data_IF_411518571528
#
_entry.id   IF_411518571528
#
_cell.length_a   1.000
_cell.length_b   1.000
_cell.length_c   1.000
_cell.angle_alpha   90.00
_cell.angle_beta   90.00
_cell.angle_gamma   90.00
#
_symmetry.space_group_name_H-M   'P 1'
#
loop_
_entity.id
_entity.type
_entity.pdbx_description
1 polymer ?
#
# COMPACT_ATOMS: atom_id res chain seq x y z
N UNK A 1 -28.55 -1.15 -31.84
CA UNK A 1 -28.07 -0.18 -30.32
C UNK A 1 -26.29 -0.10 -31.10
N UNK A 2 -25.98 1.02 -30.61
CA UNK A 2 -24.50 0.96 -30.84
C UNK A 2 -23.34 0.18 -30.32
N UNK A 3 -22.42 0.03 -30.67
CA UNK A 3 -21.53 -0.73 -30.43
C UNK A 3 -20.69 -0.08 -29.34
N UNK A 4 -20.72 -0.86 -28.19
CA UNK A 4 -20.19 -0.24 -27.20
C UNK A 4 -18.74 -0.63 -26.75
N UNK A 5 -18.41 -1.25 -27.67
CA UNK A 5 -16.45 -1.24 -27.89
C UNK A 5 -15.88 -1.01 -28.71
N UNK A 6 -16.63 -0.50 -29.70
CA UNK A 6 -15.85 0.41 -30.33
C UNK A 6 -15.12 1.18 -30.48
N UNK A 7 -15.15 2.16 -29.58
CA UNK A 7 -14.02 2.69 -29.03
C UNK A 7 -13.16 2.09 -27.81
N UNK A 8 -13.06 0.76 -28.08
CA UNK A 8 -11.93 0.03 -26.96
C UNK A 8 -11.04 -0.40 -28.29
N UNK A 9 -12.25 -1.23 -29.01
CA UNK A 9 -11.08 -2.00 -30.33
C UNK A 9 -10.42 -0.99 -31.30
N UNK A 10 -10.71 0.81 -31.48
CA UNK A 10 -9.86 1.34 -32.30
C UNK A 10 -8.49 1.76 -31.72
N UNK A 11 -8.66 1.43 -30.36
CA UNK A 11 -7.55 1.89 -29.10
C UNK A 11 -6.37 0.29 -29.63
N UNK A 12 -6.94 -0.48 -29.96
CA UNK A 12 -5.96 -2.09 -29.74
C UNK A 12 -5.45 -1.87 -31.04
N UNK A 13 -4.39 -2.85 -30.89
CA UNK A 13 -3.71 -3.56 -32.24
C UNK A 13 -4.21 -5.17 -31.85
N UNK A 14 -4.66 -5.95 -32.10
CA UNK A 14 -5.02 -7.54 -32.10
C UNK A 14 -3.88 -8.51 -32.13
N UNK A 15 -3.42 -7.81 -33.12
CA UNK A 15 -1.60 -8.75 -33.37
C UNK A 15 -0.68 -8.39 -32.54
N UNK A 16 -0.43 -6.90 -32.07
CA UNK A 16 0.21 -6.19 -30.73
C UNK A 16 0.20 -6.43 -29.40
N UNK A 17 -1.05 -6.90 -29.10
CA UNK A 17 -1.45 -6.86 -27.36
C UNK A 17 -2.20 -8.17 -27.42
N UNK A 18 -1.47 -8.95 -25.86
CA UNK A 18 -2.53 -9.95 -25.34
C UNK A 18 -3.52 -9.92 -24.59
N UNK A 19 -4.22 -8.20 -24.64
CA UNK A 19 -5.68 -7.91 -24.77
C UNK A 19 -6.89 -8.77 -25.35
N UNK A 20 -7.91 -9.28 -25.11
CA UNK A 20 -9.21 -9.80 -25.51
C UNK A 20 -9.57 -8.66 -26.53
N UNK A 21 -9.53 -8.83 -27.73
CA UNK A 21 -10.26 -8.05 -29.07
C UNK A 21 -11.09 -8.98 -29.39
N UNK A 22 -12.51 -8.78 -28.99
CA UNK A 22 -13.60 -9.36 -29.68
C UNK A 22 -14.19 -8.93 -31.38
N UNK A 23 -14.72 -9.53 -32.16
CA UNK A 23 -14.78 -8.91 -33.55
C UNK A 23 -16.05 -8.37 -33.09
N UNK A 24 -17.16 -8.55 -32.16
CA UNK A 24 -18.73 -8.13 -32.01
C UNK A 24 -18.80 -8.51 -30.43
N UNK A 25 -19.28 -7.47 -29.93
CA UNK A 25 -20.21 -7.50 -28.29
C UNK A 25 -21.03 -8.82 -28.92
N UNK A 26 -20.49 -9.92 -27.80
CA UNK A 26 -21.65 -11.00 -27.61
C UNK A 26 -22.92 -10.58 -27.53
N UNK A 27 -24.01 -11.23 -28.43
CA UNK A 27 -25.16 -10.78 -28.20
C UNK A 27 -25.79 -11.00 -27.07
N UNK A 28 -26.99 -9.97 -26.23
CA UNK A 28 -27.44 -9.62 -25.10
C UNK A 28 -28.19 -11.31 -24.33
N UNK A 29 -27.43 -12.10 -24.42
CA UNK A 29 -27.93 -13.27 -23.59
C UNK A 29 -28.34 -12.62 -22.31
N UNK A 30 -29.66 -12.60 -22.45
CA UNK A 30 -30.32 -12.75 -20.51
C UNK A 30 -29.87 -13.36 -19.71
N UNK A 31 -28.84 -13.70 -19.35
CA UNK A 31 -28.58 -14.50 -17.95
C UNK A 31 -29.86 -13.74 -17.21
N UNK A 32 -30.46 -14.22 -17.22
CA UNK A 32 -31.81 -14.21 -16.25
C UNK A 32 -31.53 -14.27 -14.31
N UNK A 33 -30.76 -14.95 -14.12
CA UNK A 33 -30.23 -15.28 -12.85
C UNK A 33 -29.45 -15.71 -12.17
N UNK A 34 -28.05 -14.67 -12.48
CA UNK A 34 -26.90 -14.57 -12.41
C UNK A 34 -26.28 -12.98 -11.93
N UNK A 35 -25.92 -12.73 -10.49
CA UNK A 35 -25.61 -11.79 -10.17
C UNK A 35 -24.24 -10.87 -11.30
N UNK A 36 -24.52 -10.04 -11.44
CA UNK A 36 -23.81 -8.95 -12.17
C UNK A 36 -21.92 -9.36 -11.53
N UNK A 37 -21.16 -9.23 -12.17
CA UNK A 37 -19.81 -9.58 -11.60
C UNK A 37 -19.00 -7.83 -11.80
N UNK A 38 -18.04 -7.89 -10.60
CA UNK A 38 -17.03 -6.98 -11.15
C UNK A 38 -15.54 -7.83 -11.10
N UNK A 39 -14.64 -6.72 -11.73
CA UNK A 39 -13.34 -7.33 -11.18
C UNK A 39 -12.81 -5.83 -10.67
N UNK A 40 -11.68 -5.59 -9.77
CA UNK A 40 -10.49 -4.69 -9.76
C UNK A 40 -9.54 -5.34 -10.06
N UNK A 41 -8.83 -4.48 -11.11
CA UNK A 41 -7.43 -4.89 -11.61
C UNK A 41 -6.47 -3.57 -11.17
N UNK A 42 -5.37 -4.46 -10.42
CA UNK A 42 -4.02 -3.32 -10.49
C UNK A 42 -3.36 -3.09 -11.59
N UNK A 43 -3.16 -1.96 -11.96
CA UNK A 43 -2.24 -2.04 -13.41
C UNK A 43 -0.96 -0.94 -13.35
N UNK A 44 0.10 -1.29 -13.32
CA UNK A 44 1.15 -1.01 -13.29
C UNK A 44 1.88 -0.32 -14.59
N UNK A 45 0.98 0.66 -15.00
CA UNK A 45 1.39 1.30 -16.30
C UNK A 45 2.39 2.43 -15.95
N UNK A 46 2.52 3.75 -16.76
CA UNK A 46 2.89 4.91 -16.28
C UNK A 46 2.98 5.15 -15.16
N UNK A 47 1.93 4.95 -14.15
CA UNK A 47 1.67 5.60 -13.18
C UNK A 47 0.39 3.86 -12.43
N UNK A 48 1.13 3.32 -11.08
CA UNK A 48 -0.02 2.51 -10.52
C UNK A 48 -1.25 3.18 -10.14
N UNK A 49 -2.58 2.43 -10.71
CA UNK A 49 -3.73 2.68 -10.60
C UNK A 49 -4.72 1.89 -10.50
N UNK A 50 -5.89 1.12 -9.93
CA UNK A 50 -6.72 0.38 -9.94
C UNK A 50 -7.63 0.43 -11.06
N UNK A 51 -8.24 -0.63 -11.64
CA UNK A 51 -9.26 -0.19 -12.96
C UNK A 51 -10.81 -0.91 -12.23
N UNK A 52 -11.71 -0.08 -11.62
CA UNK A 52 -12.39 -0.80 -11.62
C UNK A 52 -13.44 -0.99 -12.29
N UNK A 53 -13.85 -2.28 -13.02
CA UNK A 53 -14.72 -2.86 -14.06
C UNK A 53 -16.43 -3.04 -13.41
N UNK A 54 -17.11 -3.01 -14.14
CA UNK A 54 -18.80 -3.37 -13.67
C UNK A 54 -19.21 -4.05 -14.94
N UNK A 55 -19.85 -5.31 -14.89
CA UNK A 55 -20.72 -6.18 -15.84
C UNK A 55 -21.79 -5.60 -16.15
N UNK A 56 -21.86 -4.64 -17.13
CA UNK A 56 -23.34 -3.78 -17.03
C UNK A 56 -23.56 -4.02 -18.79
N UNK A 57 -24.60 -4.63 -19.33
CA UNK A 57 -25.39 -4.38 -20.75
C UNK A 57 -24.59 -5.31 -21.72
N UNK A 58 -23.75 -6.36 -21.05
CA UNK A 58 -22.81 -7.17 -22.31
C UNK A 58 -21.39 -6.36 -22.28
N UNK A 59 -20.99 -5.92 -21.72
CA UNK A 59 -19.88 -5.10 -21.21
C UNK A 59 -19.15 -4.90 -20.08
N UNK A 60 -18.10 -4.63 -19.77
CA UNK A 60 -17.46 -3.98 -18.43
C UNK A 60 -17.23 -2.55 -18.79
N UNK A 61 -18.46 -1.47 -17.74
CA UNK A 61 -17.89 -0.35 -17.54
C UNK A 61 -17.00 -0.34 -16.68
N UNK A 62 -16.04 0.64 -17.07
CA UNK A 62 -14.21 0.69 -16.71
C UNK A 62 -14.01 2.46 -16.16
N UNK A 63 -13.83 2.33 -14.69
CA UNK A 63 -13.07 3.40 -14.20
C UNK A 63 -11.96 3.13 -13.82
N UNK A 64 -10.60 3.87 -14.08
CA UNK A 64 -9.47 3.98 -13.49
C UNK A 64 -9.17 4.46 -11.98
N UNK A 65 -8.91 3.88 -11.06
CA UNK A 65 -8.75 4.98 -10.11
C UNK A 65 -7.54 5.40 -9.33
N UNK A 66 -7.32 5.76 -9.32
CA UNK A 66 -5.32 5.91 -8.77
C UNK A 66 -4.92 6.06 -7.41
N UNK A 67 -6.28 5.98 -6.69
CA UNK A 67 -5.86 5.50 -5.01
C UNK A 67 -7.03 4.48 -4.82
N UNK A 68 -7.13 3.40 -5.41
CA UNK A 68 -7.83 2.32 -5.16
C UNK A 68 -8.97 2.78 -4.74
N UNK A 69 -10.04 2.01 -4.37
CA UNK A 69 -11.41 1.87 -4.22
C UNK A 69 -11.58 3.00 -2.43
N UNK A 70 -12.04 3.94 -1.98
CA UNK A 70 -11.95 4.30 -0.67
C UNK A 70 -12.76 3.00 0.47
N UNK A 71 -11.91 2.97 1.09
CA UNK A 71 -12.62 2.72 2.57
C UNK A 71 -13.13 3.52 3.14
N UNK A 72 -12.55 4.82 3.79
CA UNK A 72 -13.20 6.07 3.97
C UNK A 72 -14.38 6.31 3.61
N UNK A 73 -15.41 6.65 4.20
CA UNK A 73 -16.57 7.21 3.98
C UNK A 73 -16.76 8.88 3.62
N UNK A 74 -15.85 9.31 4.50
CA UNK A 74 -15.19 10.67 4.73
C UNK A 74 -14.58 11.04 3.75
N UNK A 75 -13.59 10.00 2.50
CA UNK A 75 -13.12 10.58 1.12
C UNK A 75 -13.46 10.05 -0.11
N UNK A 76 -13.62 11.03 -1.14
CA UNK A 76 -13.61 10.79 -2.49
C UNK A 76 -12.35 10.73 -3.18
N UNK A 77 -12.37 9.57 -3.72
CA UNK A 77 -11.42 9.40 -4.84
C UNK A 77 -11.28 9.75 -6.01
N UNK A 78 -10.46 10.02 -6.78
CA UNK A 78 -10.54 10.29 -8.74
C UNK A 78 -11.00 8.85 -8.81
N UNK A 79 -11.71 8.81 -9.53
CA UNK A 79 -12.45 7.75 -10.87
C UNK A 79 -12.49 8.02 -11.85
N UNK A 80 -11.65 7.80 -13.03
CA UNK A 80 -11.50 8.65 -14.26
C UNK A 80 -12.46 7.43 -15.36
N UNK A 81 -13.00 7.86 -15.87
CA UNK A 81 -14.54 6.86 -16.48
C UNK A 81 -13.59 6.92 -18.09
N UNK A 82 -13.58 5.77 -18.60
CA UNK A 82 -12.59 4.96 -19.16
C UNK A 82 -13.37 4.34 -20.41
N UNK A 83 -12.89 3.92 -21.68
CA UNK A 83 -13.79 3.32 -22.50
C UNK A 83 -14.64 1.88 -22.09
N UNK A 84 -15.60 1.31 -22.48
CA UNK A 84 -16.26 -0.10 -22.07
C UNK A 84 -15.17 -1.45 -22.26
N UNK A 85 -14.93 -2.41 -21.66
CA UNK A 85 -14.27 -3.08 -21.96
C UNK A 85 -14.73 -4.59 -22.24
N UNK A 86 -14.48 -5.35 -23.06
CA UNK A 86 -15.07 -6.68 -23.36
C UNK A 86 -14.95 -7.64 -21.69
N UNK A 87 -15.96 -8.39 -21.91
CA UNK A 87 -16.00 -9.31 -20.61
C UNK A 87 -15.16 -10.28 -20.28
N UNK A 88 -14.35 -10.57 -20.88
CA UNK A 88 -13.23 -10.97 -20.74
C UNK A 88 -11.69 -10.74 -20.20
N UNK A 89 -12.19 -9.50 -19.94
CA UNK A 89 -10.97 -8.41 -19.01
C UNK A 89 -11.40 -9.10 -17.41
N UNK A 90 -12.70 -9.84 -17.08
CA UNK A 90 -12.89 -10.16 -15.64
C UNK A 90 -12.26 -11.18 -15.21
N UNK A 91 -11.28 -11.77 -16.31
CA UNK A 91 -10.41 -12.66 -16.10
C UNK A 91 -8.53 -12.45 -16.38
N UNK A 92 -8.93 -11.33 -17.20
CA UNK A 92 -7.57 -11.01 -17.80
C UNK A 92 -6.60 -10.39 -16.87
N UNK A 93 -5.11 -10.97 -16.97
CA UNK A 93 -3.95 -10.45 -16.32
C UNK A 93 -2.91 -10.78 -17.22
N UNK A 94 -1.51 -10.02 -16.85
CA UNK A 94 -0.61 -10.35 -18.10
C UNK A 94 0.36 -9.14 -18.31
N UNK A 95 1.11 -8.46 -19.03
CA UNK A 95 1.71 -7.65 -19.61
C UNK A 95 1.36 -7.22 -20.55
N UNK A 96 1.10 -5.91 -20.85
CA UNK A 96 1.06 -5.16 -22.18
C UNK A 96 1.98 -4.33 -22.52
N UNK A 97 2.20 -4.69 -23.87
CA UNK A 97 3.46 -4.12 -24.09
C UNK A 97 3.81 -2.95 -24.40
N UNK A 98 5.45 -2.04 -24.06
CA UNK A 98 5.47 -0.75 -24.09
C UNK A 98 4.95 -0.10 -25.36
N UNK A 99 4.37 0.93 -24.82
CA UNK A 99 3.60 1.90 -26.91
C UNK A 99 2.29 1.20 -26.93
N UNK A 100 2.19 0.40 -26.90
CA UNK A 100 0.70 0.03 -26.83
C UNK A 100 -0.48 1.09 -25.66
N UNK A 101 -1.24 1.09 -26.18
CA UNK A 101 -2.27 1.75 -24.95
C UNK A 101 -2.48 0.66 -24.02
N UNK A 102 -2.35 1.94 -22.87
CA UNK A 102 -2.60 0.50 -21.45
C UNK A 102 -1.54 0.05 -21.22
N UNK A 103 0.03 0.02 -22.20
CA UNK A 103 1.05 -0.43 -21.81
C UNK A 103 1.75 -0.40 -20.18
N UNK A 104 1.65 -1.73 -19.60
CA UNK A 104 2.19 -1.93 -18.61
C UNK A 104 1.70 -3.41 -17.86
N UNK A 105 2.20 -3.90 -16.89
CA UNK A 105 1.62 -4.91 -16.07
C UNK A 105 -0.09 -5.35 -15.13
N UNK A 106 -0.72 -5.47 -15.57
CA UNK A 106 -1.39 -5.90 -15.23
C UNK A 106 -2.41 -7.54 -14.48
N UNK A 107 -3.07 -7.39 -13.28
CA UNK A 107 -2.97 -7.97 -11.78
C UNK A 107 -4.86 -8.09 -11.55
N UNK A 108 -4.79 -9.39 -11.26
CA UNK A 108 -6.23 -9.04 -10.91
C UNK A 108 -5.92 -8.92 -9.36
N UNK A 109 -6.68 -7.52 -8.71
CA UNK A 109 -6.54 -7.59 -7.43
C UNK A 109 -7.66 -7.74 -6.38
N UNK A 110 -9.09 -8.13 -7.42
CA UNK A 110 -10.44 -8.58 -6.38
C UNK A 110 -11.37 -8.90 -7.49
N UNK A 111 -12.14 -9.89 -7.11
CA UNK A 111 -13.29 -10.11 -8.10
C UNK A 111 -14.87 -10.36 -6.72
N UNK A 112 -15.37 -10.47 -7.75
CA UNK A 112 -17.30 -10.65 -6.81
C UNK A 112 -18.62 -10.14 -7.67
N UNK A 113 -18.90 -10.35 -7.08
CA UNK A 113 -20.34 -9.57 -7.55
C UNK A 113 -20.90 -8.50 -6.83
N UNK A 114 -21.94 -7.51 -7.75
CA UNK A 114 -22.41 -6.46 -7.16
C UNK A 114 -24.06 -6.56 -7.63
N UNK A 115 -24.46 -5.37 -6.85
CA UNK A 115 -25.90 -5.17 -7.11
C UNK A 115 -26.04 -3.68 -7.39
N UNK A 116 -26.79 -3.77 -8.76
CA UNK A 116 -26.84 -2.20 -8.90
C UNK A 116 -28.07 -1.48 -7.74
N UNK A 117 -27.87 -0.76 -7.26
CA UNK A 117 -29.15 0.58 -6.86
C UNK A 117 -29.49 1.40 -7.48
N UNK A 118 -28.58 1.70 -8.55
CA UNK A 118 -29.07 3.21 -9.55
C UNK A 118 -28.11 2.97 -10.50
N UNK A 119 -28.24 3.04 -11.80
CA UNK A 119 -27.42 3.11 -12.67
C UNK A 119 -27.99 4.48 -14.08
N UNK A 120 -27.29 5.99 -14.04
CA UNK A 120 -27.06 6.71 -14.83
C UNK A 120 -26.40 6.94 -15.64
N UNK A 121 -25.70 7.99 -16.29
CA UNK A 121 -24.48 8.49 -17.33
C UNK A 121 -23.76 9.26 -16.47
N UNK A 122 -24.42 9.54 -15.02
CA UNK A 122 -24.05 10.93 -14.23
C UNK A 122 -23.32 10.19 -13.03
N UNK A 123 -24.09 8.99 -12.80
CA UNK A 123 -24.20 8.79 -11.64
C UNK A 123 -24.38 7.04 -11.30
N UNK A 124 -23.74 6.42 -11.04
CA UNK A 124 -24.10 4.84 -10.43
C UNK A 124 -23.76 4.39 -8.98
N UNK A 125 -24.43 3.71 -8.51
CA UNK A 125 -24.50 3.26 -7.29
C UNK A 125 -24.78 2.01 -7.16
N UNK A 126 -23.15 1.06 -6.31
CA UNK A 126 -23.43 -0.14 -6.41
C UNK A 126 -23.07 -0.74 -4.93
N UNK A 127 -23.57 -1.83 -4.62
CA UNK A 127 -22.82 -2.65 -3.40
C UNK A 127 -22.59 -4.06 -3.98
N UNK A 128 -20.52 -3.85 -3.70
CA UNK A 128 -19.99 -4.65 -3.84
C UNK A 128 -19.73 -5.51 -2.86
N UNK A 129 -19.89 -7.05 -3.37
CA UNK A 129 -19.37 -8.01 -2.18
C UNK A 129 -18.38 -9.28 -3.43
N UNK A 130 -17.15 -8.58 -3.02
CA UNK A 130 -16.07 -9.32 -3.41
C UNK A 130 -14.84 -9.82 -2.21
N UNK A 131 -14.03 -10.97 -2.14
CA UNK A 131 -13.24 -11.16 -1.57
C UNK A 131 -12.77 -10.32 -0.84
N UNK A 132 -12.11 -9.31 -0.84
CA UNK A 132 -11.22 -8.05 -0.31
C UNK A 132 -12.04 -6.69 -0.42
N UNK A 133 -12.91 -6.36 -1.29
CA UNK A 133 -13.97 -5.09 -1.44
C UNK A 133 -14.99 -5.31 -1.23
N UNK A 134 -16.26 -5.09 0.06
CA UNK A 134 -17.25 -5.01 0.42
C UNK A 134 -17.88 -3.62 0.98
N UNK A 135 -18.72 -2.75 -0.10
CA UNK A 135 -19.21 -2.03 0.62
C UNK A 135 -20.02 -1.29 -0.62
N UNK A 136 -20.73 -0.21 -0.02
CA UNK A 136 -21.72 0.65 -0.81
C UNK A 136 -20.96 1.94 -1.52
N UNK A 137 -20.75 2.07 -2.79
CA UNK A 137 -20.00 3.25 -3.48
C UNK A 137 -21.03 3.78 -4.45
N UNK A 138 -20.96 4.87 -4.17
CA UNK A 138 -21.28 6.01 -5.56
C UNK A 138 -20.26 6.46 -6.32
N UNK A 139 -20.19 6.42 -7.60
CA UNK A 139 -19.82 7.12 -8.76
C UNK A 139 -20.20 7.93 -9.10
N UNK A 140 -19.56 9.19 -9.01
CA UNK A 140 -20.56 10.22 -9.75
C UNK A 140 -19.78 11.31 -10.20
N UNK A 141 -20.11 11.92 -11.49
CA UNK A 141 -19.35 13.05 -12.36
C UNK A 141 -19.06 14.41 -11.75
N UNK A 142 -18.14 14.76 -11.48
CA UNK A 142 -18.18 16.28 -11.49
C UNK A 142 -17.94 16.88 -12.94
N UNK A 143 -18.81 17.65 -13.09
CA UNK A 143 -19.06 18.53 -13.75
C UNK A 143 -17.85 19.24 -14.59
N UNK A 144 -17.49 18.59 -15.88
CA UNK A 144 -16.52 18.80 -16.95
C UNK A 144 -16.60 18.11 -18.13
N UNK A 145 -15.61 18.21 -19.12
CA UNK A 145 -15.36 17.62 -20.10
C UNK A 145 -15.51 15.33 -19.61
N UNK A 146 -16.89 15.10 -19.23
CA UNK A 146 -17.22 13.91 -19.68
C UNK A 146 -16.65 12.98 -18.93
N UNK A 147 -15.33 12.84 -18.46
CA UNK A 147 -14.34 11.75 -17.96
C UNK A 147 -13.74 12.27 -16.22
N UNK A 148 -14.42 13.46 -15.59
CA UNK A 148 -13.77 13.77 -14.11
C UNK A 148 -14.72 12.48 -13.21
N UNK A 149 -14.75 11.44 -13.09
CA UNK A 149 -15.98 11.53 -12.16
C UNK A 149 -14.86 11.19 -10.58
N UNK A 150 -15.95 10.95 -9.14
CA UNK A 150 -15.73 10.31 -8.61
C UNK A 150 -16.08 9.21 -7.89
N UNK A 151 -14.96 8.73 -7.12
CA UNK A 151 -16.00 7.40 -6.22
C UNK A 151 -15.85 7.20 -4.31
N UNK A 152 -17.18 7.26 -3.85
CA UNK A 152 -16.94 7.56 -2.62
C UNK A 152 -17.58 6.02 -2.43
N UNK A 153 -17.27 5.94 -0.55
CA UNK A 153 -17.86 4.73 0.05
C UNK A 153 -19.10 5.70 0.55
N UNK A 154 -20.10 5.08 1.00
CA UNK A 154 -21.45 5.29 1.69
C UNK A 154 -21.96 4.51 3.00
N UNK A 155 -21.93 3.69 2.63
CA UNK A 155 -21.77 2.58 4.23
C UNK A 155 -20.63 3.22 4.93
N UNK A 156 -21.14 2.87 6.35
CA UNK A 156 -20.17 3.04 7.34
C UNK A 156 -19.02 2.23 7.07
N UNK A 157 -17.60 2.44 7.35
CA UNK A 157 -16.34 1.48 7.43
C UNK A 157 -16.38 0.31 7.97
N UNK A 158 -16.00 -0.87 8.24
CA UNK A 158 -16.02 -2.27 9.00
C UNK A 158 -15.84 -1.82 10.70
N UNK A 159 -16.24 -2.37 11.53
CA UNK A 159 -15.73 -1.91 12.72
C UNK A 159 -14.29 -2.30 13.03
N UNK A 160 -14.36 -1.55 14.12
CA UNK A 160 -12.63 -1.76 14.52
C UNK A 160 -11.84 -0.70 13.04
N UNK A 161 -12.21 -0.46 11.85
CA UNK A 161 -11.59 0.28 11.24
C UNK A 161 -11.16 1.55 11.50
N UNK A 162 -10.23 2.21 11.41
CA UNK A 162 -9.83 3.46 11.64
C UNK A 162 -9.23 4.21 10.32
N UNK A 163 -9.38 5.54 9.61
CA UNK A 163 -8.98 6.11 8.72
C UNK A 163 -7.21 5.99 9.21
N UNK A 164 -6.30 6.19 8.13
CA UNK A 164 -5.25 6.47 7.97
C UNK A 164 -4.38 8.09 8.86
N UNK A 165 -3.69 7.55 10.35
CA UNK A 165 -3.48 8.88 10.72
C UNK A 165 -2.86 9.79 10.22
N UNK A 166 -2.71 11.11 10.07
CA UNK A 166 -2.21 12.28 9.40
C UNK A 166 -1.07 12.68 10.20
N UNK A 167 -0.29 12.05 11.23
CA UNK A 167 0.40 12.17 12.19
C UNK A 167 0.95 11.59 13.40
N UNK A 168 1.79 10.47 13.18
CA UNK A 168 2.38 9.76 14.08
C UNK A 168 3.67 10.18 14.61
N UNK A 169 3.94 10.61 15.84
CA UNK A 169 5.31 11.09 15.92
C UNK A 169 6.06 10.02 16.44
N UNK A 170 7.66 9.85 16.16
CA UNK A 170 8.56 8.44 16.88
C UNK A 170 8.41 8.52 18.19
N UNK A 171 8.23 7.35 18.94
CA UNK A 171 8.84 7.39 20.21
C UNK A 171 10.28 7.10 20.09
N UNK A 172 11.00 7.49 21.09
CA UNK A 172 12.32 7.51 21.07
C UNK A 172 12.77 6.57 22.56
N UNK A 173 13.56 6.01 22.63
CA UNK A 173 14.75 5.70 23.29
C UNK A 173 15.02 6.39 24.37
N UNK A 174 14.48 5.63 25.55
CA UNK A 174 15.38 6.28 26.89
C UNK A 174 17.15 5.78 26.84
N UNK A 175 17.87 6.63 27.57
CA UNK A 175 19.42 6.13 27.42
C UNK A 175 19.93 4.86 29.14
N UNK A 176 20.38 3.88 27.94
CA UNK A 176 20.15 2.56 28.82
C UNK A 176 21.83 2.40 28.96
N UNK A 177 22.50 2.08 30.25
CA UNK A 177 23.66 2.59 30.33
C UNK A 177 24.26 0.80 30.42
N UNK A 178 23.31 -0.06 30.59
CA UNK A 178 23.72 -1.84 30.34
C UNK A 178 22.49 -2.18 29.85
N UNK A 179 22.62 -3.22 29.53
CA UNK A 179 21.72 -4.42 29.27
C UNK A 179 20.73 -4.66 30.02
N UNK A 180 19.25 -4.95 29.96
CA UNK A 180 18.72 -5.57 30.75
C UNK A 180 19.16 -6.74 31.32
N UNK A 181 18.92 -6.94 32.43
CA UNK A 181 18.92 -8.18 33.46
C UNK A 181 18.23 -9.38 32.86
N UNK A 182 16.85 -8.81 33.11
CA UNK A 182 15.39 -9.90 32.22
C UNK A 182 15.21 -10.08 31.24
N UNK A 183 16.54 -10.59 30.20
CA UNK A 183 16.74 -10.03 28.83
C UNK A 183 15.71 -10.85 27.85
N UNK A 184 14.82 -12.53 28.61
CA UNK A 184 13.84 -12.45 27.86
C UNK A 184 12.42 -11.86 27.35
N UNK A 185 12.59 -10.89 28.53
CA UNK A 185 11.21 -9.83 28.41
C UNK A 185 11.54 -8.44 27.19
N UNK A 186 12.60 -8.46 26.67
CA UNK A 186 13.25 -7.94 25.57
C UNK A 186 13.71 -8.42 24.69
N UNK A 187 13.83 -7.80 23.10
CA UNK A 187 13.92 -7.59 21.78
C UNK A 187 14.75 -6.59 21.87
N UNK A 188 16.19 -7.13 20.59
CA UNK A 188 17.01 -5.99 20.41
C UNK A 188 17.42 -5.86 19.09
N UNK A 189 17.28 -4.62 18.84
CA UNK A 189 17.66 -4.29 17.28
C UNK A 189 19.16 -3.71 17.25
N UNK A 190 19.25 -3.74 15.73
CA UNK A 190 20.80 -3.20 15.59
C UNK A 190 20.74 -1.30 15.83
N UNK A 191 21.11 -0.24 16.18
CA UNK A 191 21.33 0.80 16.50
C UNK A 191 22.04 1.48 15.03
N UNK A 192 21.08 1.62 13.89
CA UNK A 192 21.28 2.26 12.62
C UNK A 192 22.37 3.82 12.68
N UNK A 193 22.89 4.22 12.35
CA UNK A 193 23.21 5.64 12.29
C UNK A 193 22.60 6.47 11.29
N UNK A 194 21.41 6.42 11.10
CA UNK A 194 21.13 7.11 10.24
C UNK A 194 19.87 7.97 10.47
N UNK A 195 19.22 8.34 9.24
CA UNK A 195 17.89 9.50 9.51
C UNK A 195 16.33 8.74 10.00
N UNK A 196 15.70 9.01 11.01
CA UNK A 196 14.32 8.61 11.43
C UNK A 196 13.42 8.92 10.12
N UNK A 197 12.70 8.13 10.18
CA UNK A 197 11.30 8.26 8.85
C UNK A 197 10.38 7.67 9.52
N UNK A 198 9.19 8.10 9.48
CA UNK A 198 7.66 7.65 9.33
C UNK A 198 7.33 7.45 7.74
N UNK A 199 6.59 6.02 7.23
CA UNK A 199 6.57 5.97 5.80
C UNK A 199 5.06 5.98 5.99
N UNK A 200 4.12 6.43 5.42
CA UNK A 200 3.02 6.51 5.12
C UNK A 200 2.29 6.03 3.59
N UNK A 201 2.18 4.78 3.72
CA UNK A 201 1.41 4.31 2.48
C UNK A 201 0.52 3.85 2.18
N UNK A 202 -0.12 4.59 1.43
CA UNK A 202 -1.50 4.42 0.52
C UNK A 202 -1.64 4.40 -0.66
N UNK A 203 -2.30 3.43 -1.58
CA UNK A 203 -2.63 3.38 -2.77
C UNK A 203 -1.42 3.66 -3.50
N UNK A 204 -0.25 2.73 -3.32
CA UNK A 204 1.31 3.25 -4.35
C UNK A 204 1.89 4.45 -3.88
N UNK A 205 1.26 5.36 -3.08
CA UNK A 205 1.71 6.31 -2.73
C UNK A 205 2.75 6.22 -1.61
N UNK A 206 3.61 6.61 -1.56
CA UNK A 206 4.25 7.20 -0.44
C UNK A 206 4.54 8.51 0.16
N UNK A 207 3.97 9.02 1.27
CA UNK A 207 4.08 9.82 2.24
C UNK A 207 4.96 9.99 3.13
N UNK A 208 6.66 10.71 3.19
CA UNK A 208 7.16 10.61 4.51
C UNK A 208 7.63 11.80 4.78
N UNK A 209 7.88 11.45 6.42
CA UNK A 209 7.71 12.72 7.49
C UNK A 209 9.50 12.27 8.14
N UNK A 210 10.27 13.44 8.45
CA UNK A 210 11.32 12.66 9.05
C UNK A 210 10.94 13.00 10.38
N UNK A 211 12.23 12.77 11.37
CA UNK A 211 12.29 12.64 12.79
C UNK A 211 11.64 13.65 13.79
N UNK A 212 11.36 15.02 13.03
CA UNK A 212 10.88 16.32 13.48
C UNK A 212 9.84 16.65 12.69
N UNK A 213 8.62 15.57 12.24
CA UNK A 213 7.46 15.73 11.71
C UNK A 213 7.71 16.48 10.22
N UNK A 214 8.72 16.75 9.54
CA UNK A 214 8.77 17.84 8.54
C UNK A 214 8.40 16.10 6.98
N UNK A 215 8.06 17.00 6.17
CA UNK A 215 7.61 15.95 4.76
C UNK A 215 9.11 15.85 4.08
N UNK A 216 9.34 15.24 3.75
CA UNK A 216 10.64 14.43 2.96
C UNK A 216 10.49 13.53 1.59
N UNK A 217 9.74 13.29 1.54
CA UNK A 217 9.45 12.44 0.31
C UNK A 217 10.05 12.89 -0.79
N UNK A 218 9.95 14.21 -1.27
CA UNK A 218 10.76 14.23 -2.63
C UNK A 218 12.24 14.00 -2.63
N UNK A 219 12.55 14.07 -1.20
CA UNK A 219 14.20 13.52 -1.10
C UNK A 219 14.59 12.16 -1.19
N UNK A 220 13.75 11.79 -0.98
CA UNK A 220 14.10 10.04 -1.31
C UNK A 220 13.31 9.54 -2.55
N UNK A 221 13.20 10.17 -3.97
CA UNK A 221 12.17 9.51 -4.89
C UNK A 221 12.64 7.69 -5.37
N UNK A 222 14.08 7.15 -4.73
CA UNK A 222 13.83 5.85 -4.44
C UNK A 222 12.87 5.03 -3.98
N UNK A 223 12.62 5.76 -3.20
CA UNK A 223 11.33 5.01 -2.06
C UNK A 223 10.07 4.92 -2.20
N UNK A 224 9.87 5.57 -3.58
CA UNK A 224 8.45 5.25 -4.58
C UNK A 224 7.93 3.70 -4.44
N UNK A 225 9.32 2.83 -5.26
CA UNK A 225 8.86 1.35 -5.46
C UNK A 225 8.26 0.71 -4.29
N UNK A 226 8.70 0.75 -3.53
CA UNK A 226 8.47 0.51 -1.87
C UNK A 226 7.00 0.69 -1.50
N UNK A 227 6.10 1.55 -1.82
CA UNK A 227 4.98 1.95 -1.81
C UNK A 227 3.90 0.91 -2.53
N UNK A 228 4.35 1.14 -4.17
CA UNK A 228 4.56 0.10 -5.39
C UNK A 228 4.24 -1.36 -5.33
N UNK A 229 4.96 -1.54 -4.09
CA UNK A 229 5.41 -3.16 -3.83
C UNK A 229 4.88 -3.51 -2.45
N UNK A 230 4.30 -2.17 -1.76
CA UNK A 230 3.35 -2.55 -0.67
C UNK A 230 1.57 -3.23 -1.28
N UNK A 231 1.11 -2.01 -2.34
CA UNK A 231 0.18 -1.56 -3.13
C UNK A 231 -0.48 -3.22 -3.15
N UNK A 232 -2.29 -3.65 -2.66
CA UNK A 232 -2.77 -2.49 -2.39
C UNK A 232 -2.64 -2.26 -1.09
N UNK A 233 -1.88 -2.54 -0.11
CA UNK A 233 -1.84 -2.64 1.61
C UNK A 233 -1.70 -1.24 1.45
N UNK A 234 -1.89 -0.55 2.78
CA UNK A 234 -1.75 0.29 3.33
C UNK A 234 -1.32 0.23 4.77
N UNK A 235 -0.29 1.02 5.21
CA UNK A 235 0.27 0.95 6.50
C UNK A 235 1.07 1.87 6.65
N UNK A 236 1.83 2.39 7.94
CA UNK A 236 2.28 3.10 8.39
C UNK A 236 3.49 2.78 9.56
N UNK A 237 4.69 3.18 8.57
CA UNK A 237 6.05 2.20 8.87
C UNK A 237 6.48 3.35 10.05
N UNK A 238 7.56 2.91 11.13
CA UNK A 238 8.28 3.30 11.62
C UNK A 238 9.55 2.70 11.45
N UNK A 239 10.68 3.76 10.68
CA UNK A 239 11.88 2.92 10.04
C UNK A 239 13.37 4.50 10.20
N UNK A 240 14.04 3.82 9.73
CA UNK A 240 15.91 4.63 9.68
C UNK A 240 16.35 4.55 7.87
N UNK A 241 16.10 5.37 7.39
CA UNK A 241 17.15 5.80 6.12
C UNK A 241 18.66 5.55 6.63
N UNK A 242 18.82 4.75 5.22
CA UNK A 242 20.61 4.85 5.50
C UNK A 242 21.18 4.70 4.04
N UNK A 243 22.72 4.64 4.26
CA UNK A 243 23.20 4.16 3.27
C UNK A 243 24.08 3.36 3.86
N UNK A 244 24.26 1.85 3.01
CA UNK A 244 25.58 1.01 3.65
C UNK A 244 26.76 0.56 2.52
N UNK A 245 27.83 1.08 2.62
CA UNK A 245 28.89 1.26 1.97
C UNK A 245 29.28 -0.33 1.32
N UNK A 246 29.74 -0.66 0.71
CA UNK A 246 30.48 -1.66 -0.04
C UNK A 246 31.34 -2.66 1.13
N UNK A 247 32.09 -1.75 1.86
CA UNK A 247 32.76 -2.23 3.10
C UNK A 247 31.51 -2.38 4.17
N UNK A 248 30.12 -2.37 4.47
CA UNK A 248 29.76 -2.64 5.32
C UNK A 248 29.31 -1.73 6.45
N UNK A 249 29.53 -0.37 5.79
CA UNK A 249 29.78 0.80 7.34
C UNK A 249 28.55 1.61 6.71
N UNK A 250 27.43 1.83 7.29
CA UNK A 250 26.14 2.57 8.12
C UNK A 250 26.49 3.95 7.84
N UNK A 251 25.90 4.75 6.83
CA UNK A 251 26.10 6.29 6.81
C UNK A 251 24.83 6.97 6.54
N UNK A 252 24.52 8.27 6.77
CA UNK A 252 23.36 8.91 6.24
C UNK A 252 23.10 8.56 4.79
N UNK A 253 21.60 8.28 4.40
CA UNK A 253 20.83 7.94 3.01
C UNK A 253 21.18 9.71 2.26
N UNK A 254 21.36 9.76 1.17
CA UNK A 254 21.64 10.42 -0.26
C UNK A 254 20.27 10.63 -1.23
N UNK A 255 20.06 11.65 -1.92
CA UNK A 255 18.88 11.88 -2.57
C UNK A 255 18.86 10.88 -4.12
N UNK A 256 20.08 9.79 -4.35
CA UNK A 256 20.74 9.31 -5.46
C UNK A 256 20.62 7.53 -4.80
N UNK A 257 21.07 7.56 -3.42
CA UNK A 257 21.14 6.34 -3.16
C UNK A 257 21.15 6.05 -1.28
N UNK A 258 20.21 5.23 -1.04
CA UNK A 258 19.79 4.78 0.48
C UNK A 258 18.91 3.52 0.49
N UNK A 259 19.08 3.14 1.46
CA UNK A 259 17.73 2.24 2.04
C UNK A 259 17.09 2.42 3.06
N UNK A 260 15.77 2.09 3.06
CA UNK A 260 14.79 3.04 4.43
C UNK A 260 14.79 0.79 5.08
N UNK A 261 15.28 1.27 6.31
CA UNK A 261 15.28 0.24 7.06
C UNK A 261 13.77 0.09 8.29
N UNK A 262 12.77 -0.49 7.89
CA UNK A 262 11.60 -0.96 8.60
C UNK A 262 11.45 -1.45 9.95
N UNK A 263 11.73 -0.99 10.70
CA UNK A 263 11.57 -1.08 12.75
C UNK A 263 10.34 -1.69 13.56
N UNK A 264 9.44 -0.50 12.95
CA UNK A 264 8.18 -0.79 13.07
C UNK A 264 6.51 -0.90 12.62
N UNK A 265 5.40 -1.40 13.21
CA UNK A 265 4.44 -0.90 12.52
C UNK A 265 3.21 -0.63 13.27
N UNK A 266 2.82 0.59 12.48
CA UNK A 266 2.26 1.17 13.56
C UNK A 266 0.37 1.73 13.29
N UNK A 267 0.13 1.37 12.14
CA UNK A 267 -0.82 1.26 11.62
C UNK A 267 -1.05 -0.08 10.07
N UNK A 268 -1.76 -0.73 9.98
CA UNK A 268 -2.12 -1.32 9.07
C UNK A 268 -3.34 -1.60 8.20
N UNK A 269 -3.59 -1.27 7.03
CA UNK A 269 -5.57 -1.92 6.35
C UNK A 269 -6.24 -1.19 7.29
N UNK A 270 -6.30 -0.08 8.10
CA UNK A 270 -7.83 0.15 8.60
C UNK A 270 -7.26 0.07 10.10
N UNK A 271 -6.50 -0.85 10.80
CA UNK A 271 -6.23 -1.20 12.51
C UNK A 271 -5.23 -0.36 12.75
N UNK A 272 -4.92 0.44 13.59
CA UNK A 272 -4.08 0.99 14.42
C UNK A 272 -3.14 -0.17 15.19
N UNK A 273 -1.81 -0.62 15.31
CA UNK A 273 -1.14 -1.28 16.07
C UNK A 273 -0.45 -0.73 17.70
N UNK A 274 -0.69 0.69 18.14
CA UNK A 274 -0.45 1.29 18.81
C UNK A 274 0.03 0.75 20.16
N UNK A 275 -1.48 0.25 20.51
CA UNK A 275 -1.51 -0.76 21.69
C UNK A 275 -1.20 -1.66 21.44
N UNK A 276 -1.17 -2.38 20.33
CA UNK A 276 -0.26 -3.90 20.27
C UNK A 276 0.93 -4.04 21.19
N UNK A 277 1.50 -4.99 21.60
CA UNK A 277 2.84 -5.35 22.48
C UNK A 277 3.97 -5.49 21.25
N UNK A 278 5.20 -5.18 21.09
CA UNK A 278 6.41 -4.70 20.27
C UNK A 278 6.20 -6.02 19.34
N UNK A 279 6.17 -7.36 20.28
CA UNK A 279 6.58 -8.63 19.66
C UNK A 279 5.64 -9.22 18.70
N UNK A 280 4.59 -8.74 18.76
CA UNK A 280 3.19 -9.12 17.90
C UNK A 280 3.42 -7.86 16.83
N UNK A 281 3.75 -6.50 16.96
CA UNK A 281 4.51 -5.46 16.20
C UNK A 281 5.03 -6.02 14.91
N UNK A 282 5.77 -6.17 15.25
CA UNK A 282 7.52 -6.97 14.95
C UNK A 282 6.47 -8.20 14.00
N UNK A 283 6.41 -8.99 14.54
CA UNK A 283 5.36 -10.54 13.37
C UNK A 283 4.43 -9.59 12.79
N UNK A 284 3.60 -9.01 12.95
CA UNK A 284 2.90 -8.10 11.82
C UNK A 284 3.72 -7.73 10.70
N UNK A 285 4.54 -6.62 10.69
CA UNK A 285 5.35 -6.22 9.92
C UNK A 285 6.42 -6.91 9.42
N UNK A 286 7.11 -8.13 9.34
CA UNK A 286 7.76 -8.93 9.27
C UNK A 286 7.29 -9.87 7.98
N UNK A 287 5.74 -10.62 8.59
CA UNK A 287 4.47 -10.53 7.47
C UNK A 287 4.29 -9.87 6.42
N UNK A 288 4.88 -8.52 6.35
CA UNK A 288 4.61 -7.84 5.59
C UNK A 288 6.03 -8.09 4.02
N UNK A 289 6.95 -8.55 4.48
CA UNK A 289 8.09 -9.51 3.50
C UNK A 289 8.59 -8.14 2.92
N UNK A 290 8.57 -7.26 3.61
CA UNK A 290 9.84 -6.12 3.41
C UNK A 290 11.10 -6.53 2.42
N UNK A 291 11.11 -7.04 1.72
CA UNK A 291 12.66 -7.06 1.17
C UNK A 291 12.70 -6.11 -0.44
N UNK A 292 13.34 -5.21 -0.98
CA UNK A 292 13.56 -4.98 -1.65
C UNK A 292 14.93 -3.94 -2.14
N UNK A 293 15.05 -3.53 -3.43
CA UNK A 293 16.65 -2.90 -3.45
C UNK A 293 16.94 -1.77 -2.29
N UNK A 294 15.87 -0.62 -2.32
CA UNK A 294 15.81 0.49 -1.51
C UNK A 294 14.79 -0.01 0.28
N UNK A 295 14.73 -1.57 0.66
CA UNK A 295 13.64 -1.00 1.70
C UNK A 295 13.99 -2.19 2.45
N UNK A 296 14.18 -2.51 3.18
CA UNK A 296 14.01 -4.20 4.09
C UNK A 296 13.11 -3.93 5.69
N UNK A 297 13.03 -4.92 6.07
CA UNK A 297 12.85 -5.11 7.19
C UNK A 297 14.16 -5.78 8.12
N UNK A 298 15.10 -5.34 8.69
CA UNK A 298 16.42 -5.82 9.64
C UNK A 298 15.52 -6.69 10.63
N UNK A 299 16.50 -7.71 11.04
CA UNK A 299 16.29 -8.54 11.82
C UNK A 299 16.23 -7.89 12.95
N UNK A 300 15.35 -8.75 14.33
CA UNK A 300 15.53 -8.49 15.35
C UNK A 300 15.92 -9.22 16.40
N UNK A 301 16.14 -9.29 17.73
CA UNK A 301 16.44 -10.47 18.31
C UNK A 301 16.49 -10.59 19.78
N UNK A 302 15.12 -11.72 20.21
CA UNK A 302 14.65 -11.62 21.68
C UNK A 302 15.29 -12.16 22.56
N UNK A 303 15.69 -11.65 23.73
CA UNK A 303 16.32 -12.60 24.46
C UNK A 303 17.91 -12.74 24.32
N UNK A 304 18.56 -12.48 23.16
CA UNK A 304 20.00 -12.45 22.97
C UNK A 304 20.80 -11.09 22.76
N UNK A 305 20.66 -10.14 24.20
CA UNK A 305 20.83 -8.94 23.57
C UNK A 305 22.48 -8.59 23.53
N UNK A 306 23.24 -9.75 24.16
CA UNK A 306 24.54 -10.01 24.75
C UNK A 306 25.42 -9.74 23.06
N UNK A 307 24.71 -10.88 22.13
CA UNK A 307 24.71 -11.08 21.46
C UNK A 307 24.99 -9.79 20.45
N UNK A 308 23.93 -9.45 20.16
CA UNK A 308 23.21 -8.33 19.48
C UNK A 308 24.55 -7.25 19.20
N UNK A 309 24.99 -6.92 20.68
CA UNK A 309 25.99 -5.84 21.17
C UNK A 309 26.91 -6.33 20.39
N UNK A 310 27.44 -7.34 20.74
CA UNK A 310 28.62 -7.76 20.14
C UNK A 310 28.77 -7.68 18.89
N UNK A 311 28.13 -8.11 18.08
CA UNK A 311 27.38 -7.50 17.12
C UNK A 311 28.05 -6.83 15.86
N UNK A 312 26.92 -5.58 17.08
CA UNK A 312 26.88 -3.93 16.57
C UNK A 312 28.77 -3.63 16.80
N UNK A 313 29.62 -4.21 17.79
CA UNK A 313 30.86 -3.75 17.66
C UNK A 313 31.38 -3.63 17.36
N UNK A 314 31.20 -5.32 16.12
CA UNK A 314 32.10 -6.14 15.13
C UNK A 314 32.02 -5.56 14.20
N UNK A 315 30.91 -4.81 13.78
CA UNK A 315 30.18 -4.24 12.70
C UNK A 315 30.65 -2.25 12.78
N UNK A 316 31.01 -2.11 13.76
CA UNK A 316 31.48 -0.85 14.06
C UNK A 316 30.19 0.13 14.54
N UNK A 317 28.38 -0.62 14.07
CA UNK A 317 27.87 0.35 14.35
C UNK A 317 27.76 0.63 16.10
N UNK A 318 26.60 1.96 16.54
CA UNK A 318 26.72 2.91 17.88
C UNK A 318 26.30 2.04 18.71
N UNK A 319 25.74 0.80 18.58
CA UNK A 319 25.38 -0.04 19.73
C UNK A 319 23.69 -0.96 19.58
N UNK A 320 22.75 -1.02 20.27
CA UNK A 320 21.25 -1.65 20.01
C UNK A 320 20.24 -0.64 20.90
N UNK A 321 18.99 -1.28 20.47
CA UNK A 321 18.07 0.01 20.88
C UNK A 321 17.47 -1.61 21.46
N UNK A 322 17.47 -2.39 22.65
CA UNK A 322 16.18 -2.64 23.58
C UNK A 322 14.84 -2.35 23.52
N UNK A 323 14.08 -3.36 23.40
CA UNK A 323 12.68 -2.66 23.43
C UNK A 323 12.15 -4.01 24.30
N UNK A 324 11.40 -3.40 24.96
CA UNK A 324 10.00 -4.88 25.79
C UNK A 324 9.38 -5.38 24.85
N UNK A 325 9.13 -6.48 25.39
CA UNK A 325 8.27 -7.62 24.00
C UNK A 325 7.23 -7.22 24.51
N UNK A 326 6.68 -6.74 25.01
CA UNK A 326 4.97 -6.79 25.76
C UNK A 326 4.82 -4.52 25.30
N UNK A 327 5.81 -4.32 25.90
CA UNK A 327 5.52 -3.21 25.46
C UNK A 327 4.37 -2.34 24.16
N UNK A 328 3.34 -1.67 24.55
CA UNK A 328 2.88 -0.68 23.85
C UNK A 328 3.68 0.44 22.87
N UNK A 329 3.24 0.65 21.73
CA UNK A 329 3.89 2.14 20.98
C UNK A 329 3.59 3.17 21.86
N UNK A 330 4.50 4.63 21.72
CA UNK A 330 4.20 5.69 23.06
C UNK A 330 4.41 6.85 21.79
N UNK A 331 3.52 7.39 20.84
CA UNK A 331 4.30 8.17 20.28
C UNK A 331 4.67 9.77 20.83
N UNK A 332 5.92 10.01 20.08
CA UNK A 332 6.47 11.26 20.60
C UNK A 332 6.59 11.28 21.90
N UNK A 333 6.98 10.27 23.20
CA UNK A 333 7.42 9.88 24.19
C UNK A 333 8.75 9.44 24.05
N UNK A 334 9.65 10.17 24.60
CA UNK A 334 11.24 9.27 25.02
C UNK A 334 10.51 8.28 26.54
N UNK A 335 10.67 6.82 25.99
CA UNK A 335 10.27 5.84 26.84
C UNK A 335 11.21 4.85 27.45
N UNK A 336 10.89 4.22 28.87
CA UNK A 336 11.61 3.39 28.81
C UNK A 336 11.48 2.00 28.80
N UNK A 337 10.43 1.64 27.52
CA UNK A 337 9.94 0.98 26.79
C UNK A 337 11.25 0.34 25.66
N UNK A 338 12.01 1.48 25.65
CA UNK A 338 13.14 1.74 24.32
C UNK A 338 14.15 2.06 25.24
N UNK A 339 14.88 1.33 25.14
CA UNK A 339 16.65 1.50 25.73
C UNK A 339 17.73 1.88 24.90
N UNK A 340 18.57 2.42 24.44
CA UNK A 340 19.65 2.79 23.74
C UNK A 340 20.49 2.16 24.14
N UNK A 341 21.21 1.51 24.41
CA UNK A 341 22.70 0.85 24.94
C UNK A 341 23.84 0.96 23.65
N UNK A 342 24.84 1.74 24.02
CA UNK A 342 25.96 1.52 23.56
C UNK A 342 27.16 0.58 23.45
N UNK A 343 27.75 0.61 22.03
CA UNK A 343 28.45 -0.35 21.76
C UNK A 343 30.20 -0.27 22.67
N UNK A 344 29.95 0.82 22.49
CA UNK A 344 31.62 1.48 23.52
C UNK A 344 32.02 0.65 24.30
#
# INVERSE_FOLDING_TARGET
MADRLDEYRRKRDAARTPEPVPERVPGRKRSARRAPRFVIQQHHARSLHWDLRLEHDGVLASWAVPRGLPRDPGRNHLAVHTEDHPMEYLTFHGEIPAGEYGGGRMTVHDTGTYRAEKWRDDEVIVVLDGERTKGRYVLFATGGRGRDWMIRRTDPAPEGWTPMPELVRPMRPAEGGRLPRDADAWGYELRWAGVRAMAYVSGGRLRLLDGDDNEVTGSYPWLRAMAEALAPAEAVLDGVLVRIDPAGRVRPPTRRDGQFLAVDLLWLEGVPSLDVPYAQRRDLLDGLALAGPHWQTPPWFPGVGADALRAAREQGLPGVVAKRLDSPYEPGRRSRHWLSIDAS
#
